data_IF_455979425242
#
_entry.id   IF_455979425242
#
_cell.length_a   1.000
_cell.length_b   1.000
_cell.length_c   1.000
_cell.angle_alpha   90.00
_cell.angle_beta   90.00
_cell.angle_gamma   90.00
#
_symmetry.space_group_name_H-M   'P 1'
#
loop_
_entity.id
_entity.type
_entity.pdbx_description
1 polymer ?
#
# COMPACT_ATOMS: atom_id res chain seq x y z
N UNK A 1 17.71 -24.59 46.96
CA UNK A 1 16.80 -24.15 46.12
C UNK A 1 16.60 -22.87 46.16
N UNK A 2 16.39 -22.36 45.27
CA UNK A 2 16.88 -22.23 43.84
C UNK A 2 15.93 -22.87 43.13
N UNK A 3 15.16 -21.83 42.85
CA UNK A 3 14.26 -21.71 40.93
C UNK A 3 14.21 -20.47 40.77
N UNK A 4 15.06 -19.31 40.33
CA UNK A 4 14.88 -18.08 39.71
C UNK A 4 13.81 -18.57 38.19
N UNK A 5 12.59 -18.06 38.11
CA UNK A 5 11.85 -18.17 37.15
C UNK A 5 10.99 -16.78 36.77
N UNK A 6 12.52 -15.82 36.46
CA UNK A 6 12.40 -14.61 36.15
C UNK A 6 11.87 -14.47 34.45
N UNK A 7 10.68 -15.14 33.79
CA UNK A 7 10.47 -14.90 32.98
C UNK A 7 11.24 -14.08 31.47
N UNK A 8 11.85 -14.83 30.39
CA UNK A 8 12.47 -14.02 28.82
C UNK A 8 11.07 -13.77 28.10
N UNK A 9 9.67 -13.16 28.48
CA UNK A 9 8.95 -13.34 27.53
C UNK A 9 8.91 -11.83 27.03
N UNK A 10 9.99 -10.99 27.89
CA UNK A 10 9.51 -9.63 27.39
C UNK A 10 10.49 -9.30 26.09
N UNK A 11 11.25 -9.86 25.50
CA UNK A 11 12.12 -9.29 24.26
C UNK A 11 10.95 -9.83 23.11
N UNK A 12 10.31 -10.96 22.71
CA UNK A 12 9.87 -11.26 21.91
C UNK A 12 8.56 -9.95 21.44
N UNK A 13 8.00 -9.74 22.15
CA UNK A 13 7.16 -8.58 22.15
C UNK A 13 7.30 -7.37 21.64
N UNK A 14 8.40 -6.94 22.23
CA UNK A 14 9.18 -5.67 21.88
C UNK A 14 9.90 -5.83 20.38
N UNK A 15 10.35 -6.94 19.87
CA UNK A 15 10.45 -7.43 18.00
C UNK A 15 9.58 -7.32 17.67
N UNK A 16 8.40 -8.18 17.82
CA UNK A 16 7.37 -7.90 16.87
C UNK A 16 6.82 -6.60 16.98
N UNK A 17 6.67 -5.70 17.66
CA UNK A 17 5.89 -4.49 17.59
C UNK A 17 7.73 -3.49 16.96
N UNK A 18 8.41 -3.72 16.84
CA UNK A 18 9.71 -3.29 15.85
C UNK A 18 9.38 -3.76 14.52
N UNK A 19 9.64 -4.91 14.40
CA UNK A 19 8.86 -5.73 12.96
C UNK A 19 7.28 -5.03 12.62
N UNK A 20 6.38 -5.18 12.68
CA UNK A 20 5.43 -4.36 12.63
C UNK A 20 5.42 -2.87 12.20
N UNK A 21 6.04 -2.12 13.05
CA UNK A 21 6.61 -0.95 12.62
C UNK A 21 7.12 -0.42 11.26
N UNK A 22 8.10 -1.45 11.00
CA UNK A 22 8.89 -1.52 10.30
C UNK A 22 7.90 -1.85 8.45
N UNK A 23 7.40 -2.70 8.77
CA UNK A 23 6.12 -3.09 7.62
C UNK A 23 4.95 -2.17 7.34
N UNK A 24 4.55 -1.22 8.33
CA UNK A 24 3.63 -0.72 8.15
C UNK A 24 4.40 0.53 7.96
N UNK A 25 5.50 1.11 8.29
CA UNK A 25 6.13 2.21 7.61
C UNK A 25 6.44 2.19 5.97
N UNK A 26 7.17 0.80 5.58
CA UNK A 26 7.51 0.15 4.29
C UNK A 26 5.81 0.71 3.60
N UNK A 27 5.18 0.13 4.12
CA UNK A 27 3.53 -0.34 3.34
C UNK A 27 2.74 1.60 3.22
N UNK A 28 3.24 2.28 3.78
CA UNK A 28 2.76 3.88 4.03
C UNK A 28 3.73 4.30 2.99
N UNK A 29 5.02 4.72 2.99
CA UNK A 29 5.90 5.12 2.22
C UNK A 29 5.60 4.48 0.70
N UNK A 30 5.11 2.99 0.54
CA UNK A 30 5.33 2.44 -0.71
C UNK A 30 3.70 3.06 -1.08
N UNK A 31 3.01 2.63 -0.71
CA UNK A 31 1.24 3.71 -0.88
C UNK A 31 1.27 4.99 -1.24
N UNK A 32 2.21 5.76 -0.44
CA UNK A 32 2.31 7.56 -0.87
C UNK A 32 2.97 7.27 -2.49
N UNK A 33 4.65 6.98 -2.08
CA UNK A 33 5.10 6.87 -3.73
C UNK A 33 4.11 6.36 -4.92
N UNK A 34 3.48 5.09 -4.87
CA UNK A 34 2.54 4.84 -5.76
C UNK A 34 1.53 6.34 -6.33
N UNK A 35 0.58 6.49 -4.91
CA UNK A 35 -0.53 7.82 -5.44
C UNK A 35 0.55 8.90 -6.17
N UNK A 36 1.86 9.18 -5.96
CA UNK A 36 2.69 10.12 -6.44
C UNK A 36 2.87 9.59 -7.88
N UNK A 37 3.20 8.42 -8.09
CA UNK A 37 3.01 7.95 -9.86
C UNK A 37 2.04 7.76 -10.56
N UNK A 38 1.12 7.56 -9.65
CA UNK A 38 -0.51 8.18 -10.63
C UNK A 38 -1.06 8.81 -10.58
N UNK A 39 -0.30 10.26 -10.07
CA UNK A 39 -0.82 11.44 -9.96
C UNK A 39 0.08 11.55 -11.48
N UNK A 40 1.49 11.06 -11.28
CA UNK A 40 2.63 11.65 -12.89
C UNK A 40 1.49 10.86 -13.92
N UNK A 41 1.36 9.49 -14.23
CA UNK A 41 0.56 9.19 -15.39
C UNK A 41 -0.34 9.98 -15.80
N UNK A 42 -1.19 10.35 -15.21
CA UNK A 42 -2.20 11.36 -15.12
C UNK A 42 -1.58 12.53 -15.40
N UNK A 43 -0.64 13.11 -15.34
CA UNK A 43 0.02 14.37 -15.79
C UNK A 43 0.60 14.21 -16.90
N UNK A 44 1.10 13.27 -17.37
CA UNK A 44 1.52 12.85 -19.01
C UNK A 44 0.65 12.54 -19.98
N UNK A 45 -0.56 12.31 -19.83
CA UNK A 45 -1.92 11.87 -20.11
C UNK A 45 -2.01 10.24 -20.84
N UNK A 46 -1.36 9.47 -19.51
CA UNK A 46 -0.90 7.91 -19.75
C UNK A 46 -1.70 7.06 -19.56
N UNK A 47 -2.76 7.75 -18.34
CA UNK A 47 -4.04 7.29 -18.11
C UNK A 47 -5.00 5.95 -18.89
N UNK A 48 -4.86 6.24 -20.04
CA UNK A 48 -5.54 5.33 -21.40
C UNK A 48 -4.55 4.76 -22.37
N UNK A 49 -3.13 4.88 -22.42
CA UNK A 49 -2.30 4.12 -22.84
C UNK A 49 -2.09 2.64 -22.73
N UNK A 50 -3.18 2.00 -22.01
CA UNK A 50 -3.07 0.42 -21.92
C UNK A 50 -4.96 0.23 -22.44
N UNK A 51 -5.41 -0.10 -22.99
CA UNK A 51 -6.55 0.56 -23.50
C UNK A 51 -7.89 -0.72 -22.43
N UNK A 52 -7.05 -1.66 -22.13
CA UNK A 52 -7.44 -3.07 -21.38
C UNK A 52 -7.48 -2.55 -19.81
N UNK A 53 -8.07 -3.58 -18.65
CA UNK A 53 -7.66 -4.16 -17.82
C UNK A 53 -7.46 -5.54 -17.35
N UNK A 54 -7.20 -6.53 -16.24
CA UNK A 54 -6.59 -6.03 -15.58
C UNK A 54 -5.31 -6.30 -16.90
N UNK A 55 -4.93 -6.37 -17.38
CA UNK A 55 -3.78 -6.63 -18.61
C UNK A 55 -3.73 -5.10 -19.63
N UNK A 56 -2.43 -5.60 -20.23
CA UNK A 56 -2.29 -4.30 -21.34
C UNK A 56 -2.25 -4.55 -22.59
N UNK A 57 -2.76 -4.07 -23.12
CA UNK A 57 -2.65 -4.74 -24.68
C UNK A 57 -3.44 -6.40 -24.70
N UNK A 58 -3.80 -6.85 -24.08
CA UNK A 58 -3.71 -8.18 -24.07
C UNK A 58 -2.69 -9.25 -23.17
N UNK A 59 -1.62 -8.25 -22.77
CA UNK A 59 -0.46 -9.14 -22.84
C UNK A 59 0.36 -8.46 -21.18
N UNK A 60 0.74 -8.97 -20.15
CA UNK A 60 1.50 -8.87 -18.94
C UNK A 60 2.68 -7.70 -18.86
N UNK A 61 3.06 -7.88 -20.00
CA UNK A 61 4.57 -7.43 -20.75
C UNK A 61 4.49 -6.88 -22.12
N UNK A 62 3.89 -5.85 -22.05
CA UNK A 62 3.79 -5.20 -23.40
C UNK A 62 5.36 -4.55 -23.95
N UNK A 63 6.30 -4.75 -23.15
CA UNK A 63 7.66 -4.12 -23.91
C UNK A 63 8.47 -5.29 -24.66
N UNK A 64 7.79 -6.75 -24.23
CA UNK A 64 7.98 -8.12 -25.04
C UNK A 64 7.35 -8.12 -26.53
N UNK A 65 6.63 -6.90 -26.78
CA UNK A 65 5.65 -7.53 -28.25
C UNK A 65 6.33 -5.66 -28.86
N UNK A 66 7.65 -5.53 -29.49
CA UNK A 66 7.80 -4.12 -30.16
C UNK A 66 6.59 -3.63 -30.87
N UNK A 67 6.04 -4.52 -31.73
CA UNK A 67 4.58 -4.18 -32.30
C UNK A 67 3.89 -2.92 -31.56
N UNK A 68 3.52 -3.53 -30.39
CA UNK A 68 2.68 -2.61 -29.64
C UNK A 68 2.87 -1.32 -29.53
N UNK A 69 4.47 -1.18 -29.12
CA UNK A 69 4.63 -0.06 -29.54
C UNK A 69 4.89 0.78 -30.41
N UNK A 70 5.27 0.28 -31.13
CA UNK A 70 5.45 0.61 -32.44
C UNK A 70 3.89 1.32 -32.86
N UNK A 71 3.13 0.40 -33.25
CA UNK A 71 1.36 0.44 -33.58
C UNK A 71 0.43 1.50 -32.60
N UNK A 72 1.01 1.87 -31.70
CA UNK A 72 0.24 2.45 -30.55
C UNK A 72 0.14 4.03 -30.45
N UNK A 73 -0.85 5.26 -30.02
CA UNK A 73 -0.92 6.43 -29.93
C UNK A 73 0.10 6.85 -29.16
N UNK A 74 0.06 6.47 -27.81
CA UNK A 74 0.93 6.30 -27.38
C UNK A 74 2.32 6.26 -27.29
N UNK A 75 3.45 6.89 -26.26
CA UNK A 75 4.65 7.12 -26.32
C UNK A 75 5.26 5.80 -25.44
N UNK A 76 6.28 4.93 -25.49
CA UNK A 76 6.94 3.89 -24.97
C UNK A 76 6.38 4.12 -22.98
N UNK A 77 7.33 5.46 -23.00
CA UNK A 77 7.32 6.73 -21.40
C UNK A 77 5.75 6.11 -20.95
N UNK A 78 4.68 6.50 -21.66
CA UNK A 78 3.14 6.63 -21.52
C UNK A 78 2.84 5.10 -21.16
N UNK A 79 2.97 4.62 -21.73
CA UNK A 79 2.77 3.35 -21.58
C UNK A 79 3.33 2.00 -20.28
N UNK A 80 4.75 2.59 -20.48
CA UNK A 80 5.19 2.16 -19.01
C UNK A 80 4.78 2.58 -17.87
N UNK A 81 4.50 4.00 -17.57
CA UNK A 81 3.95 4.68 -16.83
C UNK A 81 3.00 3.90 -15.93
N UNK A 82 1.83 3.67 -16.94
CA UNK A 82 0.44 2.75 -16.63
C UNK A 82 0.52 1.57 -16.34
N UNK A 83 1.66 0.66 -16.96
CA UNK A 83 1.84 -0.50 -16.76
C UNK A 83 2.69 -0.57 -15.50
N UNK A 84 3.46 -0.03 -15.13
CA UNK A 84 4.28 -0.09 -13.65
C UNK A 84 3.58 0.51 -12.97
N UNK A 85 2.29 1.15 -13.05
CA UNK A 85 1.67 2.01 -11.81
C UNK A 85 0.84 0.51 -11.30
N UNK A 86 0.12 0.57 -12.27
CA UNK A 86 -0.70 -1.14 -12.11
C UNK A 86 0.33 -2.21 -11.45
N UNK A 87 1.48 -2.24 -12.07
CA UNK A 87 2.74 -3.28 -11.28
C UNK A 87 2.69 -3.10 -10.01
N UNK A 88 2.96 -1.70 -9.50
CA UNK A 88 3.19 -1.47 -8.21
C UNK A 88 2.19 -1.18 -7.46
N UNK A 89 0.92 -1.22 -8.10
CA UNK A 89 -0.42 -1.00 -7.40
C UNK A 89 -0.38 -2.86 -6.54
N UNK A 90 -0.10 -3.91 -7.94
CA UNK A 90 -0.83 -5.39 -7.08
C UNK A 90 0.36 -5.18 -5.98
N UNK A 91 1.68 -4.73 -5.80
CA UNK A 91 2.77 -5.27 -4.36
C UNK A 91 2.06 -4.24 -3.50
N UNK A 92 1.57 -2.99 -3.81
CA UNK A 92 1.35 -1.96 -2.52
C UNK A 92 -0.12 -3.04 -1.64
N UNK A 93 -0.74 -3.36 -2.73
CA UNK A 93 -1.93 -4.41 -2.41
C UNK A 93 -1.84 -5.35 -1.16
N UNK A 94 -0.59 -6.10 -2.03
CA UNK A 94 -0.03 -7.44 -0.86
C UNK A 94 0.34 -6.47 0.39
N UNK A 95 1.17 -5.66 0.10
CA UNK A 95 1.76 -4.88 1.84
C UNK A 95 0.63 -4.70 2.86
N UNK A 96 -0.32 -3.75 1.78
CA UNK A 96 -1.46 -3.50 2.90
C UNK A 96 -2.06 -4.85 3.08
N UNK A 97 -2.78 -5.65 2.91
CA UNK A 97 -3.14 -6.70 3.26
C UNK A 97 -1.95 -7.59 4.58
N UNK A 98 -0.74 -7.67 3.99
CA UNK A 98 0.05 -8.71 4.70
C UNK A 98 -0.01 -7.24 5.99
N UNK A 99 0.12 -5.90 6.30
CA UNK A 99 -0.11 -4.86 7.14
C UNK A 99 -1.27 -5.53 8.29
N UNK A 100 -2.12 -5.75 7.54
CA UNK A 100 -3.78 -6.10 8.36
C UNK A 100 -3.81 -7.23 8.76
N UNK A 101 -2.85 -8.45 8.68
CA UNK A 101 -2.71 -9.50 8.89
C UNK A 101 -1.75 -10.31 10.16
N UNK A 102 -0.92 -9.27 9.79
CA UNK A 102 0.36 -8.81 11.02
C UNK A 102 -0.58 -8.24 12.24
N UNK A 103 -0.94 -7.02 12.19
CA UNK A 103 -1.59 -6.29 13.19
C UNK A 103 -2.55 -7.03 13.94
N UNK A 104 -3.32 -8.31 12.85
CA UNK A 104 -4.37 -9.39 13.39
C UNK A 104 -3.23 -10.25 14.85
N UNK A 105 -2.61 -10.96 13.79
CA UNK A 105 -2.01 -11.75 14.71
C UNK A 105 -0.91 -11.64 15.65
N UNK A 106 -0.30 -10.37 15.78
CA UNK A 106 0.89 -9.70 17.11
C UNK A 106 -0.09 -8.91 17.81
N UNK A 107 -1.68 -8.70 18.02
CA UNK A 107 -2.60 -8.74 18.53
C UNK A 107 -2.17 -6.76 19.41
N UNK A 108 -2.06 -5.99 18.57
CA UNK A 108 -1.92 -5.10 18.07
C UNK A 108 -2.85 -4.06 18.95
N UNK A 109 -2.85 -2.45 19.37
CA UNK A 109 -3.53 -1.87 20.28
C UNK A 109 -4.72 -2.24 19.21
N UNK A 110 -6.04 -1.60 19.47
CA UNK A 110 -7.32 -1.77 18.79
C UNK A 110 -7.45 -0.81 17.64
N UNK A 111 -6.64 0.59 17.70
CA UNK A 111 -6.86 1.52 16.79
C UNK A 111 -5.74 0.91 16.05
N UNK A 112 -4.62 0.36 16.11
CA UNK A 112 -3.52 0.26 15.02
C UNK A 112 -4.36 -1.15 14.08
N UNK A 113 -4.73 -1.96 15.13
CA UNK A 113 -5.21 -3.14 13.92
C UNK A 113 -6.63 -2.69 13.19
N UNK A 114 -7.63 -1.92 13.31
CA UNK A 114 -8.59 -1.50 13.33
C UNK A 114 -8.49 -0.11 11.89
N UNK A 115 -7.35 0.18 12.06
CA UNK A 115 -7.08 1.86 10.92
C UNK A 115 -6.51 0.41 9.94
N UNK A 116 -5.58 -0.88 10.56
CA UNK A 116 -4.67 -1.46 9.30
C UNK A 116 -6.17 -2.51 8.60
N UNK A 117 -6.93 -2.97 9.46
CA UNK A 117 -8.09 -3.59 8.66
C UNK A 117 -9.00 -3.09 7.50
N UNK A 118 -9.23 -1.37 8.31
CA UNK A 118 -10.56 -0.48 7.73
C UNK A 118 -9.30 -0.03 6.19
N UNK A 119 -7.83 -0.26 6.36
CA UNK A 119 -7.19 0.10 4.80
C UNK A 119 -7.58 -0.78 4.12
N UNK A 120 -7.26 -2.24 4.47
CA UNK A 120 -7.44 -3.43 4.01
C UNK A 120 -8.96 -3.95 3.08
N UNK A 121 -9.25 -3.19 4.30
CA UNK A 121 -11.16 -3.28 3.41
C UNK A 121 -11.67 -2.71 2.75
N UNK A 122 -10.81 -1.13 2.36
CA UNK A 122 -11.04 -0.33 0.85
C UNK A 122 -10.25 -0.70 -0.52
N UNK A 123 -9.14 -1.91 0.01
CA UNK A 123 -8.59 -2.31 -1.43
C UNK A 123 -9.00 -2.82 -2.30
N UNK A 124 -10.35 -3.72 -2.05
CA UNK A 124 -11.11 -3.84 -3.43
C UNK A 124 -11.65 -2.72 -3.89
N UNK A 125 -12.68 -1.77 -3.51
CA UNK A 125 -13.21 -0.96 -3.71
C UNK A 125 -12.14 -0.32 -4.52
N UNK A 126 -11.03 0.18 -4.01
CA UNK A 126 -10.09 0.69 -4.92
C UNK A 126 -9.22 0.26 -6.22
N UNK A 127 -9.19 -1.32 -5.88
CA UNK A 127 -8.84 -2.16 -7.14
C UNK A 127 -10.31 -2.16 -8.31
N UNK A 128 -11.16 -1.87 -8.12
CA UNK A 128 -12.38 -1.49 -8.63
C UNK A 128 -12.20 -0.37 -9.18
N UNK A 129 -12.41 0.59 -8.79
CA UNK A 129 -12.14 2.08 -9.06
C UNK A 129 -10.92 2.43 -10.14
N UNK A 130 -10.03 1.66 -9.73
CA UNK A 130 -8.52 2.00 -10.46
C UNK A 130 -8.91 1.07 -12.23
N UNK A 131 -9.66 -0.18 -12.03
CA UNK A 131 -10.05 -0.67 -13.69
C UNK A 131 -11.03 0.32 -14.46
N UNK A 132 -11.78 0.74 -13.36
CA UNK A 132 -13.17 1.80 -14.02
C UNK A 132 -12.41 3.03 -14.72
N UNK A 133 -11.49 3.38 -13.77
CA UNK A 133 -10.68 5.14 -14.61
C UNK A 133 -10.38 4.74 -16.27
N UNK A 134 -10.17 3.39 -16.41
CA UNK A 134 -9.43 2.76 -17.62
C UNK A 134 -10.93 2.61 -18.86
N UNK A 135 -11.20 1.62 -18.32
CA UNK A 135 -13.13 1.35 -19.09
C UNK A 135 -13.72 2.67 -18.99
N UNK A 136 -13.99 3.15 -17.77
CA UNK A 136 -15.07 4.62 -18.30
C UNK A 136 -14.30 6.02 -18.66
N UNK A 137 -12.83 5.41 -19.71
CA UNK A 137 -11.99 6.79 -20.09
C UNK A 137 -11.87 8.40 -19.52
N UNK A 138 -11.77 7.66 -18.22
CA UNK A 138 -11.06 9.03 -17.00
C UNK A 138 -12.24 9.56 -16.93
N UNK A 139 -13.53 9.12 -16.44
CA UNK A 139 -14.71 10.01 -15.74
C UNK A 139 -14.33 10.67 -14.40
N UNK A 140 -14.62 11.95 -14.61
CA UNK A 140 -14.28 12.93 -13.70
C UNK A 140 -14.81 11.90 -12.49
N UNK A 141 -15.73 11.50 -11.93
CA UNK A 141 -16.61 11.07 -10.70
C UNK A 141 -15.86 9.95 -10.51
N UNK A 142 -15.07 9.21 -11.16
CA UNK A 142 -14.61 7.52 -10.62
C UNK A 142 -13.10 8.28 -10.56
N UNK A 143 -12.46 8.85 -11.55
CA UNK A 143 -10.77 9.25 -10.70
C UNK A 143 -10.92 10.08 -9.88
N UNK A 144 -11.81 10.43 -9.14
CA UNK A 144 -11.99 11.40 -7.88
C UNK A 144 -12.32 10.82 -6.83
N UNK A 145 -13.07 9.31 -7.26
CA UNK A 145 -13.24 8.74 -6.51
C UNK A 145 -12.25 7.56 -5.97
N UNK A 146 -11.53 7.15 -6.91
CA UNK A 146 -10.30 6.39 -6.90
C UNK A 146 -9.16 7.27 -5.97
N UNK A 147 -8.92 8.76 -6.14
CA UNK A 147 -7.93 9.15 -5.74
C UNK A 147 -8.69 9.48 -4.16
N UNK A 148 -9.89 9.72 -3.82
CA UNK A 148 -10.50 10.06 -2.80
C UNK A 148 -10.12 8.92 -1.76
N UNK A 149 -10.32 7.69 -2.28
CA UNK A 149 -10.81 6.01 -1.54
C UNK A 149 -8.92 5.68 -1.03
N UNK A 150 -8.45 6.14 -2.28
CA UNK A 150 -6.89 5.78 -2.27
C UNK A 150 -6.40 6.83 -0.87
N UNK A 151 -6.78 8.34 -0.68
CA UNK A 151 -6.37 8.64 0.40
C UNK A 151 -7.15 8.28 1.47
N UNK A 152 -8.03 8.42 1.84
CA UNK A 152 -8.46 7.18 3.29
C UNK A 152 -7.52 5.99 3.06
N UNK A 153 -7.27 5.12 2.27
CA UNK A 153 -6.52 4.27 2.70
C UNK A 153 -5.32 4.93 3.30
N UNK A 154 -4.57 5.91 2.84
CA UNK A 154 -3.69 6.43 3.37
C UNK A 154 -3.55 6.77 4.56
N UNK A 155 -4.81 7.62 5.26
CA UNK A 155 -4.67 7.80 6.48
C UNK A 155 -5.03 7.25 7.50
N UNK A 156 -5.71 5.64 6.95
CA UNK A 156 -5.23 5.12 7.35
C UNK A 156 -4.27 4.16 8.13
N UNK A 157 -3.69 3.96 6.99
CA UNK A 157 -1.68 3.56 7.61
C UNK A 157 -1.32 4.60 8.17
N UNK A 158 -1.40 6.05 8.26
CA UNK A 158 -0.53 7.04 8.78
C UNK A 158 -0.85 6.50 9.81
N UNK A 159 -2.23 6.60 10.55
CA UNK A 159 -2.80 6.19 11.85
C UNK A 159 -2.22 4.66 12.33
N UNK A 160 -2.43 3.64 11.76
CA UNK A 160 -1.64 2.62 12.39
C UNK A 160 -0.46 2.76 12.28
N UNK A 161 0.52 3.59 11.79
CA UNK A 161 1.78 3.45 11.46
C UNK A 161 2.35 4.06 12.75
N UNK A 162 2.05 5.60 12.99
CA UNK A 162 1.98 6.46 14.20
C UNK A 162 1.67 6.13 14.91
N UNK A 163 0.80 5.64 15.62
CA UNK A 163 0.50 4.88 16.94
C UNK A 163 0.98 3.65 16.82
N UNK A 164 1.46 2.69 16.28
CA UNK A 164 2.94 1.54 16.15
C UNK A 164 3.78 1.95 16.83
N UNK A 165 4.34 3.47 16.91
CA UNK A 165 5.43 3.87 17.66
C UNK A 165 6.22 3.11 18.67
N UNK A 166 7.46 2.31 18.44
CA UNK A 166 7.89 2.07 19.43
C UNK A 166 8.66 2.66 20.64
N UNK A 167 7.46 3.89 21.92
CA UNK A 167 8.15 3.79 22.81
C UNK A 167 9.35 3.66 23.29
N UNK A 168 10.45 4.64 23.57
CA UNK A 168 11.54 4.04 24.52
C UNK A 168 11.04 3.99 25.89
N UNK A 169 10.44 3.52 26.89
CA UNK A 169 10.26 3.51 28.15
C UNK A 169 11.64 3.26 29.06
N UNK A 170 12.87 4.72 29.62
CA UNK A 170 13.31 4.87 29.82
C UNK A 170 13.22 4.55 31.51
N UNK A 171 13.82 3.17 32.10
CA UNK A 171 13.51 3.29 33.28
C UNK A 171 13.85 3.88 34.15
N UNK A 172 12.55 4.44 35.15
CA UNK A 172 12.53 5.54 35.97
C UNK A 172 13.92 4.95 37.01
N UNK A 173 14.66 5.47 36.92
CA UNK A 173 15.61 5.24 38.01
C UNK A 173 14.49 5.78 39.75
N UNK A 174 14.23 5.28 40.27
CA UNK A 174 14.03 5.30 41.96
C UNK A 174 14.80 5.74 42.32
N UNK A 175 15.96 6.58 43.17
CA UNK A 175 16.44 7.32 43.31
C UNK A 175 15.19 8.15 45.37
N UNK A 176 15.70 6.97 46.13
CA UNK A 176 15.18 6.97 47.09
C UNK A 176 16.31 8.09 48.36
#
# INVERSE_FOLDING_TARGET
>A
MEETHTRSYRPQAIVRRIRYHQLASVTLVGTYVLMILGAYTSAIGAGLSCPDWPMCYGTVVPFLHPEIIANSPYSALQIFAEWAHRGLAMIAGLLIISTALVAWYTRERAIVRESAVFAALLLPVQVVLGGLTVTQSLEPVIVTSHLATATLILVALTASTVVSWPSSDSPRSFES
#
